data_IF_643446996018
#
_entry.id   IF_643446996018
#
_cell.length_a   1.000
_cell.length_b   1.000
_cell.length_c   1.000
_cell.angle_alpha   90.00
_cell.angle_beta   90.00
_cell.angle_gamma   90.00
#
_symmetry.space_group_name_H-M   'P 1'
#
loop_
_entity.id
_entity.type
_entity.pdbx_description
1 polymer ?
#
# COMPACT_ATOMS: atom_id res chain seq x y z
N UNK A 1 42.56 7.88 32.71
CA UNK A 1 41.32 8.42 32.36
C UNK A 1 41.52 9.99 31.72
N UNK A 2 41.50 9.87 30.59
CA UNK A 2 41.18 10.99 29.50
C UNK A 2 40.45 11.79 29.88
N UNK A 3 40.90 13.36 30.09
CA UNK A 3 40.22 14.52 30.68
C UNK A 3 39.25 14.32 29.73
N UNK A 4 38.67 14.34 28.62
CA UNK A 4 37.16 14.06 27.73
C UNK A 4 36.68 13.53 28.31
N UNK A 5 36.66 12.00 28.87
CA UNK A 5 35.74 11.11 29.35
C UNK A 5 35.14 11.71 30.96
N UNK A 6 36.24 12.20 31.61
CA UNK A 6 35.72 12.61 32.51
C UNK A 6 34.30 14.15 32.50
N UNK A 7 34.66 15.21 31.33
CA UNK A 7 33.91 16.08 31.13
C UNK A 7 32.48 15.58 30.73
N UNK A 8 32.27 14.06 29.65
CA UNK A 8 31.34 13.85 29.36
C UNK A 8 30.56 12.84 30.94
N UNK A 9 30.94 12.42 31.12
CA UNK A 9 30.52 11.27 32.43
C UNK A 9 29.92 12.48 33.61
N UNK A 10 30.50 14.12 33.94
CA UNK A 10 29.73 14.78 34.38
C UNK A 10 28.54 15.54 33.73
N UNK A 11 28.37 15.43 32.54
CA UNK A 11 27.53 16.20 31.71
C UNK A 11 26.15 15.32 31.46
N UNK A 12 26.49 13.92 31.66
CA UNK A 12 25.53 12.71 31.98
C UNK A 12 24.50 12.99 33.56
N UNK A 13 25.64 12.83 33.71
CA UNK A 13 24.88 12.91 35.29
C UNK A 13 24.30 14.16 35.51
N UNK A 14 24.89 15.08 35.19
CA UNK A 14 23.99 16.51 35.15
C UNK A 14 22.67 16.51 34.44
N UNK A 15 22.41 15.69 33.28
CA UNK A 15 21.41 15.21 32.47
C UNK A 15 20.29 14.47 33.40
N UNK A 16 20.81 13.63 33.89
CA UNK A 16 20.21 13.05 34.97
C UNK A 16 19.19 13.33 35.82
N UNK A 17 20.09 14.25 36.89
CA UNK A 17 19.72 15.13 37.91
C UNK A 17 18.76 16.36 37.00
N UNK A 18 18.96 16.91 36.02
CA UNK A 18 18.03 18.15 36.00
C UNK A 18 17.03 18.15 35.14
N UNK A 19 17.13 16.48 34.39
CA UNK A 19 15.90 16.41 33.18
C UNK A 19 15.65 14.92 33.29
N UNK A 20 15.19 14.29 34.57
CA UNK A 20 15.30 12.88 34.48
C UNK A 20 13.95 12.52 33.31
N UNK A 21 13.31 12.86 32.69
CA UNK A 21 12.33 12.37 31.96
C UNK A 21 12.59 12.90 30.36
N UNK A 22 13.65 13.39 30.76
CA UNK A 22 14.53 13.79 28.97
C UNK A 22 14.49 12.46 28.50
N UNK A 23 14.15 12.18 26.99
CA UNK A 23 14.63 11.26 26.16
C UNK A 23 16.25 10.91 25.99
N UNK A 24 16.41 11.69 25.95
CA UNK A 24 18.50 12.01 26.22
C UNK A 24 18.57 10.83 27.78
N UNK A 25 18.28 10.88 28.70
CA UNK A 25 18.56 10.04 29.83
C UNK A 25 18.55 9.06 29.35
N UNK A 26 18.10 8.07 28.51
CA UNK A 26 18.17 7.02 28.10
C UNK A 26 19.69 6.54 27.50
N UNK A 27 20.26 7.73 26.52
CA UNK A 27 20.96 7.83 26.03
C UNK A 27 22.29 7.33 27.48
N UNK A 28 22.43 8.55 28.34
CA UNK A 28 23.07 9.05 29.10
C UNK A 28 23.74 7.86 30.56
N UNK A 29 22.15 6.98 30.52
CA UNK A 29 21.99 5.76 31.65
C UNK A 29 22.65 4.37 30.78
N UNK A 30 22.70 4.86 29.51
CA UNK A 30 23.35 3.46 28.45
C UNK A 30 24.58 3.69 28.83
N UNK A 31 25.51 4.71 28.76
CA UNK A 31 26.90 5.63 28.19
C UNK A 31 27.26 5.08 29.93
N UNK A 32 26.56 5.95 30.84
CA UNK A 32 27.17 5.69 32.20
C UNK A 32 27.12 4.10 32.94
N UNK A 33 26.30 3.49 32.49
CA UNK A 33 25.75 1.87 32.79
C UNK A 33 27.19 0.87 32.35
N UNK A 34 27.28 -0.08 32.83
CA UNK A 34 27.91 -1.16 31.88
C UNK A 34 26.67 -2.24 32.12
N UNK A 35 27.58 -2.91 31.34
CA UNK A 35 26.38 -4.26 30.53
C UNK A 35 25.85 -5.14 31.50
N UNK A 36 23.93 -5.07 32.08
CA UNK A 36 23.69 -5.82 32.99
C UNK A 36 23.48 -5.17 34.25
N UNK A 37 24.00 -3.72 33.93
CA UNK A 37 24.05 -2.81 35.73
C UNK A 37 22.24 -1.99 35.84
N UNK A 38 22.15 -1.83 37.03
CA UNK A 38 20.63 -1.36 37.17
C UNK A 38 20.40 -0.23 36.27
N UNK A 39 21.78 0.52 35.80
CA UNK A 39 21.21 1.72 34.62
C UNK A 39 20.69 1.12 33.75
N UNK A 40 21.32 -0.24 33.05
CA UNK A 40 20.85 -0.33 31.83
C UNK A 40 19.39 -0.79 31.78
N UNK A 41 18.43 -1.42 33.10
CA UNK A 41 17.62 -2.12 33.58
C UNK A 41 16.54 -0.71 33.28
N UNK A 42 16.78 0.36 33.95
CA UNK A 42 16.24 1.75 33.94
C UNK A 42 15.89 1.92 32.59
N UNK A 43 16.62 1.99 31.45
CA UNK A 43 16.42 2.33 30.28
C UNK A 43 15.08 1.70 29.33
N UNK A 44 15.42 0.45 30.31
CA UNK A 44 13.95 -0.36 28.70
C UNK A 44 12.73 -0.24 29.62
N UNK A 45 12.71 0.13 31.19
CA UNK A 45 11.70 -0.03 31.93
C UNK A 45 10.83 1.87 31.43
N UNK A 46 12.08 2.74 31.67
CA UNK A 46 11.64 4.42 31.90
C UNK A 46 11.51 4.38 30.41
N UNK A 47 12.25 3.86 29.25
CA UNK A 47 11.69 4.51 27.83
C UNK A 47 12.02 3.20 26.97
N UNK A 48 11.13 2.07 27.26
CA UNK A 48 10.80 1.32 26.20
C UNK A 48 11.28 1.61 24.56
N UNK A 49 10.35 2.65 24.06
CA UNK A 49 10.25 2.93 22.62
C UNK A 49 11.72 3.81 22.67
N UNK A 50 12.42 4.08 23.47
CA UNK A 50 13.87 4.43 22.89
C UNK A 50 14.80 3.25 22.14
N UNK A 51 15.50 3.74 21.14
CA UNK A 51 16.37 3.00 20.43
C UNK A 51 17.22 2.32 21.00
N UNK A 52 18.16 2.73 22.42
CA UNK A 52 18.59 2.26 23.13
C UNK A 52 17.75 0.45 24.04
N UNK A 53 16.61 1.05 24.42
CA UNK A 53 15.97 -0.53 24.61
C UNK A 53 15.66 -1.24 23.83
N UNK A 54 15.60 -0.91 22.97
CA UNK A 54 15.37 -1.94 21.53
C UNK A 54 16.70 -2.52 22.04
N UNK A 55 18.19 -2.29 21.69
CA UNK A 55 19.32 -2.27 21.46
C UNK A 55 19.65 -3.17 22.53
N UNK A 56 19.44 -2.92 24.06
CA UNK A 56 19.23 -3.76 25.29
C UNK A 56 18.60 -4.87 24.94
N UNK A 57 16.94 -4.95 24.67
CA UNK A 57 16.47 -6.41 24.32
C UNK A 57 17.16 -7.40 23.20
N UNK A 58 17.74 -6.86 22.23
CA UNK A 58 18.26 -7.49 21.41
C UNK A 58 19.83 -8.36 22.00
N UNK A 59 20.48 -7.77 22.94
CA UNK A 59 21.59 -8.26 23.60
C UNK A 59 21.39 -9.05 24.36
N UNK A 60 20.01 -8.83 25.52
CA UNK A 60 19.62 -9.86 26.26
C UNK A 60 19.40 -11.45 25.62
N UNK A 61 18.58 -10.59 24.82
CA UNK A 61 17.95 -12.15 23.88
C UNK A 61 19.12 -13.08 23.41
N UNK A 62 20.74 -12.63 23.17
CA UNK A 62 21.65 -13.43 22.79
C UNK A 62 21.87 -13.85 23.75
N UNK A 63 22.83 -13.26 25.29
CA UNK A 63 22.48 -14.16 26.46
C UNK A 63 21.70 -15.31 26.80
N UNK A 64 20.42 -14.77 26.84
CA UNK A 64 19.24 -15.63 27.10
C UNK A 64 18.13 -15.48 26.12
N UNK A 65 17.84 -16.18 25.32
CA UNK A 65 16.67 -16.60 23.98
C UNK A 65 15.59 -17.03 24.82
N UNK A 66 15.15 -16.70 25.95
CA UNK A 66 13.95 -17.50 26.47
C UNK A 66 13.52 -15.77 27.16
N UNK A 67 14.00 -14.78 26.87
CA UNK A 67 13.11 -13.18 28.01
C UNK A 67 12.34 -13.20 27.17
N UNK A 68 10.82 -13.85 27.66
CA UNK A 68 9.57 -12.90 27.04
C UNK A 68 9.72 -11.49 27.32
N UNK A 69 9.89 -10.54 28.18
CA UNK A 69 9.27 -9.33 28.40
C UNK A 69 10.33 -9.07 27.46
N UNK A 70 12.05 -8.98 27.15
CA UNK A 70 12.63 -8.52 26.08
C UNK A 70 11.84 -9.13 24.77
N UNK A 71 11.50 -10.31 24.56
CA UNK A 71 10.82 -11.04 22.85
C UNK A 71 9.30 -9.36 22.62
N UNK A 72 8.53 -9.28 24.15
CA UNK A 72 7.59 -8.63 23.80
C UNK A 72 7.64 -6.89 23.39
N UNK A 73 8.75 -6.27 24.49
CA UNK A 73 9.79 -5.14 24.01
C UNK A 73 10.00 -4.90 22.38
N UNK A 74 10.66 -5.79 21.74
CA UNK A 74 10.84 -5.98 20.40
C UNK A 74 9.72 -6.01 19.31
N UNK A 75 8.96 -7.18 20.17
CA UNK A 75 7.47 -6.73 19.09
C UNK A 75 6.42 -5.66 19.19
N UNK A 76 7.13 -4.64 20.18
CA UNK A 76 6.23 -3.06 20.04
C UNK A 76 7.14 -2.25 19.95
N UNK A 77 8.56 -2.47 19.97
CA UNK A 77 8.81 -1.32 19.42
C UNK A 77 10.17 -1.65 18.20
N UNK A 78 10.87 -2.72 18.44
CA UNK A 78 11.90 -2.90 17.84
C UNK A 78 11.22 -3.57 15.73
N UNK A 79 10.43 -3.18 15.59
CA UNK A 79 9.72 -2.95 14.19
C UNK A 79 11.01 -2.70 13.46
N UNK A 80 11.87 -2.37 13.56
CA UNK A 80 12.91 -2.00 12.59
C UNK A 80 14.31 -3.12 12.47
N UNK A 81 14.00 -4.05 13.37
CA UNK A 81 15.23 -4.74 13.61
C UNK A 81 14.91 -5.92 12.62
N UNK A 82 16.35 -6.39 12.12
CA UNK A 82 15.80 -7.31 10.96
C UNK A 82 15.15 -8.89 11.40
N UNK A 83 15.43 -8.92 12.39
CA UNK A 83 15.08 -10.51 13.42
C UNK A 83 13.41 -10.17 13.52
N UNK A 84 12.80 -9.20 13.54
CA UNK A 84 11.58 -8.88 14.04
C UNK A 84 10.66 -10.11 13.75
N UNK A 85 10.89 -10.70 12.48
CA UNK A 85 9.38 -11.87 11.95
C UNK A 85 10.04 -12.66 12.91
N UNK A 86 10.92 -13.53 13.22
CA UNK A 86 11.67 -14.35 13.84
C UNK A 86 10.84 -14.34 15.27
N UNK A 87 11.22 -13.18 16.00
CA UNK A 87 10.55 -12.63 17.56
C UNK A 87 9.14 -13.02 17.77
N UNK A 88 8.24 -12.27 16.84
CA UNK A 88 6.95 -12.68 16.45
C UNK A 88 6.24 -13.84 16.46
N UNK A 89 7.39 -14.69 15.65
CA UNK A 89 6.61 -16.38 15.36
C UNK A 89 7.11 -16.76 16.64
N UNK A 90 8.28 -16.71 17.42
CA UNK A 90 8.59 -16.97 18.55
C UNK A 90 7.67 -17.03 19.67
N UNK A 91 7.18 -15.57 20.00
CA UNK A 91 5.92 -14.86 20.57
C UNK A 91 4.19 -16.02 20.34
N UNK A 92 4.24 -16.46 18.75
CA UNK A 92 3.18 -17.24 18.72
C UNK A 92 2.93 -18.49 19.04
N UNK A 93 4.05 -18.79 18.96
CA UNK A 93 4.69 -20.44 18.74
C UNK A 93 5.04 -21.38 20.00
N UNK A 94 5.93 -20.25 21.00
CA UNK A 94 6.56 -20.62 22.07
C UNK A 94 5.78 -20.22 23.42
N UNK A 95 5.15 -18.99 22.92
CA UNK A 95 4.98 -18.44 24.10
C UNK A 95 3.01 -18.33 24.04
N UNK A 96 2.57 -19.10 23.05
CA UNK A 96 1.18 -18.40 22.87
C UNK A 96 0.02 -18.24 24.07
N UNK A 97 0.55 -19.34 24.90
CA UNK A 97 -0.31 -19.88 26.62
C UNK A 97 -0.23 -18.82 27.48
N UNK A 98 1.26 -18.04 27.48
CA UNK A 98 1.65 -16.96 28.61
C UNK A 98 0.93 -15.43 27.98
N UNK A 99 0.65 -15.48 26.79
CA UNK A 99 0.55 -14.28 26.14
C UNK A 99 -0.74 -13.29 26.44
N UNK A 100 -1.45 -12.32 26.65
CA UNK A 100 -2.43 -11.88 27.42
C UNK A 100 -3.58 -11.19 25.90
N UNK A 101 -4.41 -10.99 25.91
CA UNK A 101 -4.90 -10.18 24.84
C UNK A 101 -4.46 -8.84 24.18
N UNK A 102 -4.03 -8.01 25.16
CA UNK A 102 -2.95 -7.04 24.43
C UNK A 102 -1.60 -7.23 23.94
N UNK A 103 -0.53 -8.45 24.50
CA UNK A 103 0.49 -8.85 23.50
C UNK A 103 0.63 -9.02 22.53
N UNK A 104 -1.18 -10.15 22.30
CA UNK A 104 -1.28 -10.57 20.89
C UNK A 104 -2.15 -9.23 19.91
N UNK A 105 -2.35 -8.38 19.96
CA UNK A 105 -2.65 -6.82 19.87
C UNK A 105 -1.31 -6.02 19.57
N UNK A 106 -0.58 -6.13 20.11
CA UNK A 106 1.05 -5.62 20.19
C UNK A 106 1.84 -6.32 18.81
N UNK A 107 1.23 -7.69 18.89
CA UNK A 107 2.06 -8.78 17.57
C UNK A 107 1.14 -8.62 16.53
N UNK A 108 0.36 -8.46 16.67
CA UNK A 108 -0.93 -8.51 15.54
C UNK A 108 -0.15 -6.95 14.87
N UNK A 109 -0.41 -5.56 15.66
CA UNK A 109 0.12 -4.71 14.85
C UNK A 109 1.50 -5.07 14.22
N UNK A 110 2.56 -5.15 14.90
CA UNK A 110 3.70 -5.34 14.48
C UNK A 110 3.94 -7.12 13.18
N UNK A 111 2.88 -7.88 13.16
CA UNK A 111 2.78 -8.76 11.83
C UNK A 111 2.25 -7.39 10.78
N UNK A 112 1.16 -6.43 10.73
CA UNK A 112 0.51 -5.77 9.85
C UNK A 112 1.19 -4.71 9.41
N UNK A 113 2.30 -4.27 10.38
CA UNK A 113 3.15 -3.19 9.44
C UNK A 113 4.61 -3.55 9.08
N UNK A 114 4.60 -4.86 8.94
CA UNK A 114 5.57 -5.82 8.02
C UNK A 114 4.61 -6.31 7.08
N UNK A 115 3.51 -6.26 6.57
CA UNK A 115 2.40 -7.05 5.49
C UNK A 115 2.44 -8.28 5.44
N UNK A 116 2.94 -9.00 7.03
CA UNK A 116 2.43 -10.24 7.04
C UNK A 116 0.73 -10.33 7.49
N UNK A 117 -0.48 -10.27 6.98
CA UNK A 117 -1.74 -9.65 7.07
C UNK A 117 -2.61 -11.09 7.51
N UNK A 118 -1.98 -11.96 7.09
CA UNK A 118 -2.30 -14.00 7.47
C UNK A 118 -1.69 -13.99 8.71
N UNK A 119 -0.68 -13.68 9.28
CA UNK A 119 -0.18 -13.78 10.68
C UNK A 119 -0.81 -12.61 11.55
N UNK A 120 -1.17 -11.32 11.20
CA UNK A 120 -1.87 -10.36 12.16
C UNK A 120 -3.10 -10.65 12.55
N UNK A 121 -3.55 -11.15 11.07
CA UNK A 121 -5.15 -11.43 11.09
C UNK A 121 -5.61 -13.11 12.04
N UNK A 122 -4.74 -13.79 12.36
CA UNK A 122 -4.82 -14.80 13.45
C UNK A 122 -4.41 -14.08 14.91
N UNK A 123 -3.30 -13.31 15.35
CA UNK A 123 -2.88 -12.44 16.06
C UNK A 123 -4.29 -11.73 16.70
N UNK A 124 -4.91 -10.68 15.43
CA UNK A 124 -5.72 -9.83 16.12
C UNK A 124 -6.93 -10.58 16.72
N UNK A 125 -6.91 -12.18 15.87
CA UNK A 125 -8.28 -12.87 16.45
C UNK A 125 -8.50 -12.92 17.95
N UNK A 126 -7.50 -12.67 18.50
CA UNK A 126 -6.95 -13.53 19.94
C UNK A 126 -6.29 -12.15 20.58
N UNK A 127 -6.63 -10.57 20.30
CA UNK A 127 -6.38 -9.58 21.01
C UNK A 127 -7.79 -8.91 21.73
N UNK A 128 -7.94 -8.10 22.43
CA UNK A 128 -9.15 -7.42 22.81
C UNK A 128 -10.15 -7.22 21.56
N UNK A 129 -11.29 -7.61 22.29
CA UNK A 129 -12.44 -7.81 20.91
C UNK A 129 -12.63 -5.94 20.89
N UNK A 130 -12.28 -5.63 19.91
CA UNK A 130 -12.78 -4.25 19.97
C UNK A 130 -13.41 -4.19 18.28
N UNK A 131 -14.37 -2.81 18.09
CA UNK A 131 -15.10 -2.99 16.93
C UNK A 131 -13.46 -3.27 15.59
N UNK A 132 -12.54 -2.22 15.92
CA UNK A 132 -11.32 -2.41 15.29
C UNK A 132 -10.31 -3.77 14.87
N UNK A 133 -9.89 -4.39 16.25
CA UNK A 133 -9.32 -5.34 16.31
C UNK A 133 -9.93 -6.79 15.75
N UNK A 134 -11.56 -6.83 15.78
CA UNK A 134 -12.27 -8.00 15.11
C UNK A 134 -12.30 -7.43 13.40
N UNK A 135 -12.42 -6.34 13.30
CA UNK A 135 -12.34 -5.97 11.72
C UNK A 135 -10.99 -6.32 11.82
N UNK A 136 -9.83 -6.17 11.75
CA UNK A 136 -8.63 -6.44 11.52
C UNK A 136 -8.26 -8.17 11.71
N UNK A 137 -8.58 -8.45 12.10
CA UNK A 137 -8.70 -9.87 12.37
C UNK A 137 -9.56 -10.54 10.94
N UNK A 138 -10.83 -10.40 10.73
CA UNK A 138 -11.30 -10.34 9.25
C UNK A 138 -10.68 -10.25 8.12
N UNK A 139 -10.04 -8.87 8.76
CA UNK A 139 -9.24 -8.50 7.38
C UNK A 139 -7.96 -9.14 6.81
N UNK A 140 -7.25 -9.43 8.06
CA UNK A 140 -5.68 -10.03 7.88
C UNK A 140 -5.77 -11.68 7.37
N UNK A 141 -7.22 -12.11 7.47
CA UNK A 141 -7.57 -13.21 7.06
C UNK A 141 -8.24 -13.11 5.93
N UNK A 142 -9.29 -11.85 5.07
CA UNK A 142 -9.15 -12.10 3.98
C UNK A 142 -7.58 -11.92 3.02
N UNK A 143 -6.66 -10.87 3.83
CA UNK A 143 -5.27 -10.86 2.79
C UNK A 143 -4.32 -11.70 3.18
N UNK A 144 -4.98 -12.38 3.62
CA UNK A 144 -4.29 -14.21 3.90
C UNK A 144 -4.60 -15.23 3.25
N UNK A 145 -5.47 -15.26 2.47
CA UNK A 145 -5.89 -15.87 1.23
C UNK A 145 -7.46 -16.90 2.18
N UNK A 146 -7.60 -16.37 3.60
CA UNK A 146 -8.36 -17.37 4.16
C UNK A 146 -10.08 -17.15 4.59
N UNK A 147 -10.86 -16.88 2.86
CA UNK A 147 -11.88 -16.29 2.88
C UNK A 147 -13.04 -16.70 4.23
N UNK A 148 -13.09 -18.03 4.10
CA UNK A 148 -14.23 -18.06 4.99
C UNK A 148 -14.23 -17.89 6.45
N UNK A 149 -12.68 -17.94 7.08
CA UNK A 149 -12.42 -17.03 8.83
C UNK A 149 -12.48 -16.16 8.43
N UNK A 150 -12.70 -14.74 7.01
CA UNK A 150 -13.00 -13.81 6.92
C UNK A 150 -14.40 -13.28 7.32
N UNK A 151 -15.28 -14.05 6.60
CA UNK A 151 -16.54 -13.82 6.42
C UNK A 151 -16.74 -14.39 8.13
N UNK A 152 -16.45 -15.22 8.79
CA UNK A 152 -16.70 -15.70 10.13
C UNK A 152 -16.06 -14.51 10.68
N UNK A 153 -14.95 -13.92 10.88
CA UNK A 153 -15.39 -12.99 11.67
C UNK A 153 -15.65 -11.65 11.18
N UNK A 154 -16.26 -11.47 9.99
CA UNK A 154 -16.62 -9.85 10.12
C UNK A 154 -18.04 -10.39 10.40
N UNK A 155 -18.99 -11.25 10.24
CA UNK A 155 -20.12 -12.17 10.77
C UNK A 155 -20.24 -11.32 12.61
N UNK A 156 -19.15 -12.31 13.15
CA UNK A 156 -19.09 -12.04 14.62
C UNK A 156 -18.78 -10.41 15.00
N UNK A 157 -18.11 -10.42 14.14
CA UNK A 157 -17.52 -8.52 14.25
C UNK A 157 -19.02 -7.17 14.46
N UNK A 158 -19.64 -7.74 13.57
CA UNK A 158 -21.05 -7.09 13.06
C UNK A 158 -22.17 -7.06 14.21
N UNK A 159 -22.05 -8.48 14.63
CA UNK A 159 -22.98 -9.31 15.46
C UNK A 159 -22.58 -8.32 16.82
N UNK A 160 -21.34 -7.73 17.49
CA UNK A 160 -20.74 -7.78 18.46
C UNK A 160 -20.80 -6.11 18.57
N UNK A 161 -20.92 -5.51 17.53
CA UNK A 161 -20.29 -4.31 17.47
C UNK A 161 -21.47 -3.82 16.45
N UNK A 162 -22.85 -3.57 16.94
CA UNK A 162 -23.69 -3.40 15.63
C UNK A 162 -23.64 -2.01 14.80
N UNK A 163 -23.50 -0.81 15.67
CA UNK A 163 -22.87 0.50 15.05
C UNK A 163 -21.52 1.15 15.24
N UNK A 164 -20.87 0.14 15.04
CA UNK A 164 -18.84 0.86 15.34
C UNK A 164 -18.83 1.19 14.29
N UNK A 165 -18.01 2.17 14.12
CA UNK A 165 -17.44 2.89 12.72
C UNK A 165 -16.92 1.51 12.02
N UNK A 166 -16.26 0.36 12.11
CA UNK A 166 -15.97 -0.32 11.29
C UNK A 166 -17.29 -1.49 10.90
N UNK A 167 -18.50 -1.05 11.35
CA UNK A 167 -19.31 -2.48 11.11
C UNK A 167 -19.40 -1.65 9.42
N UNK A 168 -19.70 -0.50 8.70
CA UNK A 168 -20.09 -0.09 7.60
C UNK A 168 -18.96 -0.91 6.42
N UNK A 169 -17.96 -0.98 7.13
CA UNK A 169 -16.36 -1.51 6.43
C UNK A 169 -17.03 -2.67 6.05
N UNK A 170 -17.25 -3.61 7.33
CA UNK A 170 -17.45 -5.24 7.66
C UNK A 170 -18.17 -5.88 6.22
N UNK A 171 -19.18 -4.96 6.42
CA UNK A 171 -20.86 -5.30 5.62
C UNK A 171 -20.24 -5.02 4.68
N UNK A 172 -19.31 -3.99 3.95
CA UNK A 172 -19.03 -3.80 2.32
C UNK A 172 -18.15 -5.18 2.36
N UNK A 173 -17.22 -5.29 3.14
CA UNK A 173 -16.22 -6.36 2.77
C UNK A 173 -17.64 -7.81 2.67
N UNK A 174 -18.15 -7.96 3.48
CA UNK A 174 -19.16 -9.24 3.43
C UNK A 174 -19.98 -9.16 1.87
N UNK A 175 -20.46 -8.02 1.58
CA UNK A 175 -20.90 -8.01 0.72
C UNK A 175 -20.13 -8.11 -1.01
N UNK A 176 -19.14 -8.30 -0.98
CA UNK A 176 -17.81 -8.58 -1.76
C UNK A 176 -17.74 -10.14 -1.67
N UNK A 177 -17.59 -10.72 -0.49
CA UNK A 177 -16.94 -12.12 -0.39
C UNK A 177 -18.05 -13.40 -0.38
N UNK A 178 -19.41 -12.66 0.07
CA UNK A 178 -20.82 -13.93 0.20
C UNK A 178 -21.35 -13.95 -1.54
N UNK A 179 -22.17 -14.93 -1.23
CA UNK A 179 -22.55 -15.33 -2.57
C UNK A 179 -23.88 -13.98 -3.08
N UNK A 180 -23.88 -13.87 -4.49
CA UNK A 180 -24.84 -12.95 -4.62
C UNK A 180 -26.25 -12.25 -3.67
N UNK A 181 -27.04 -13.25 -3.61
CA UNK A 181 -28.27 -13.34 -2.97
C UNK A 181 -27.95 -12.42 -1.11
N UNK A 182 -26.97 -13.44 -0.57
CA UNK A 182 -26.93 -12.68 0.75
C UNK A 182 -25.84 -11.74 0.57
N UNK A 183 -25.39 -11.04 -0.21
CA UNK A 183 -24.21 -10.01 -0.70
C UNK A 183 -25.07 -9.17 -0.73
N UNK A 184 -26.10 -9.19 -1.07
CA UNK A 184 -27.31 -7.71 -1.63
C UNK A 184 -27.71 -7.19 -0.37
N UNK A 185 -28.10 -8.16 0.56
CA UNK A 185 -28.83 -8.10 2.01
C UNK A 185 -27.55 -6.54 2.46
N UNK A 186 -26.23 -7.42 2.56
CA UNK A 186 -24.97 -6.55 3.20
C UNK A 186 -25.20 -5.04 2.98
N UNK A 187 -25.14 -4.71 1.64
CA UNK A 187 -25.31 -3.59 0.72
C UNK A 187 -26.33 -2.67 1.07
N UNK A 188 -28.01 -3.83 1.06
CA UNK A 188 -28.56 -2.98 1.64
C UNK A 188 -28.66 -2.43 2.65
N UNK A 189 -28.46 -3.24 3.87
CA UNK A 189 -28.04 -2.66 5.66
C UNK A 189 -27.22 -1.52 5.69
N UNK A 190 -26.16 -0.91 4.28
CA UNK A 190 -25.24 0.08 4.48
C UNK A 190 -26.23 1.38 4.18
N UNK A 191 -26.55 0.88 2.94
CA UNK A 191 -27.26 1.93 2.22
C UNK A 191 -28.45 2.53 3.22
N UNK A 192 -29.49 1.57 4.26
CA UNK A 192 -29.96 2.73 5.23
C UNK A 192 -29.73 3.30 6.48
N UNK A 193 -28.06 2.43 6.94
CA UNK A 193 -27.47 2.78 8.30
C UNK A 193 -26.67 3.13 8.17
N UNK A 194 -25.67 3.66 6.85
CA UNK A 194 -24.38 4.28 7.07
C UNK A 194 -24.08 4.96 5.95
N UNK A 195 -24.93 6.40 6.34
CA UNK A 195 -24.90 7.01 5.01
C UNK A 195 -23.88 7.84 3.82
N UNK A 196 -23.00 7.72 5.14
CA UNK A 196 -21.31 8.56 4.59
C UNK A 196 -20.90 7.30 3.49
N UNK A 197 -21.42 5.91 4.01
CA UNK A 197 -20.80 4.89 3.07
C UNK A 197 -21.61 4.43 1.67
N UNK A 198 -23.07 4.79 2.25
CA UNK A 198 -23.92 4.34 0.75
C UNK A 198 -23.48 4.63 -0.88
N UNK A 199 -22.86 5.66 -1.18
CA UNK A 199 -22.54 5.49 -2.31
C UNK A 199 -21.29 4.56 -3.10
N UNK A 200 -20.70 4.12 -1.55
CA UNK A 200 -19.85 2.70 -2.01
C UNK A 200 -20.44 1.11 -2.17
N UNK A 201 -21.45 1.30 -1.41
CA UNK A 201 -22.64 0.16 -1.17
C UNK A 201 -23.49 0.09 -2.38
N UNK A 202 -23.82 1.17 -2.90
CA UNK A 202 -24.95 1.44 -3.92
C UNK A 202 -24.24 1.01 -5.07
N UNK A 203 -22.67 1.26 -5.33
CA UNK A 203 -21.57 0.61 -6.20
C UNK A 203 -21.59 -0.85 -6.30
N UNK A 204 -21.33 -1.22 -5.20
CA UNK A 204 -21.37 -2.37 -5.05
C UNK A 204 -22.47 -3.52 -5.33
N UNK A 205 -23.50 -2.93 -4.86
CA UNK A 205 -24.70 -3.45 -5.03
C UNK A 205 -24.86 -3.59 -6.54
N UNK A 206 -24.35 -2.35 -7.28
CA UNK A 206 -24.67 -2.59 -8.69
C UNK A 206 -23.81 -3.92 -9.63
N UNK A 207 -23.14 -4.27 -9.02
CA UNK A 207 -22.11 -5.46 -9.23
C UNK A 207 -22.54 -6.35 -8.91
N UNK A 208 -23.54 -6.74 -7.74
CA UNK A 208 -24.10 -7.61 -7.30
C UNK A 208 -24.73 -8.12 -8.22
N UNK A 209 -26.28 -7.26 -8.83
CA UNK A 209 -27.23 -7.00 -9.29
C UNK A 209 -26.58 -7.57 -10.83
N UNK A 210 -25.68 -6.95 -11.50
CA UNK A 210 -25.49 -7.54 -12.90
C UNK A 210 -25.01 -9.15 -12.94
N UNK A 211 -24.09 -10.04 -11.50
CA UNK A 211 -24.22 -11.04 -11.23
C UNK A 211 -25.75 -12.15 -11.45
N UNK A 212 -26.72 -11.09 -10.89
CA UNK A 212 -28.42 -11.29 -10.41
C UNK A 212 -28.78 -11.32 -11.95
N UNK A 213 -28.36 -11.28 -12.87
CA UNK A 213 -29.14 -10.60 -14.25
C UNK A 213 -30.29 -9.91 -14.13
N UNK A 214 -29.78 -8.83 -13.04
CA UNK A 214 -30.76 -7.89 -12.62
C UNK A 214 -30.79 -6.56 -13.54
N UNK A 215 -30.10 -5.96 -14.92
CA UNK A 215 -29.56 -5.07 -15.13
C UNK A 215 -30.22 -3.59 -15.12
N UNK A 216 -31.50 -3.54 -15.33
CA UNK A 216 -32.03 -2.26 -15.17
C UNK A 216 -31.80 -1.79 -14.01
N UNK A 217 -32.14 -2.49 -12.39
CA UNK A 217 -31.96 -2.77 -11.32
C UNK A 217 -30.30 -2.10 -11.43
N UNK A 218 -29.40 -3.16 -11.56
CA UNK A 218 -27.92 -2.32 -11.59
C UNK A 218 -27.47 -1.08 -12.28
N UNK A 219 -28.36 -0.34 -13.16
CA UNK A 219 -28.29 0.70 -13.79
C UNK A 219 -28.66 1.89 -12.67
N UNK A 220 -30.31 1.41 -12.09
CA UNK A 220 -30.26 2.53 -11.36
C UNK A 220 -29.65 2.62 -9.98
N UNK A 221 -29.04 1.64 -9.91
CA UNK A 221 -27.99 2.08 -8.56
C UNK A 221 -26.81 3.17 -8.76
N UNK A 222 -26.18 2.58 -10.09
CA UNK A 222 -25.51 3.31 -10.93
C UNK A 222 -25.62 4.66 -11.12
N UNK A 223 -26.55 5.09 -11.67
CA UNK A 223 -27.77 6.42 -11.65
C UNK A 223 -27.52 6.77 -10.53
N UNK A 224 -27.94 6.39 -8.91
CA UNK A 224 -27.75 6.99 -7.94
C UNK A 224 -26.63 7.19 -6.99
N UNK A 225 -25.42 6.44 -7.45
CA UNK A 225 -24.12 6.86 -7.20
C UNK A 225 -23.82 8.24 -7.40
N UNK A 226 -24.08 8.52 -9.17
CA UNK A 226 -23.88 9.42 -10.18
C UNK A 226 -24.47 10.55 -9.20
N UNK A 227 -25.98 10.37 -9.00
CA UNK A 227 -26.55 11.58 -8.82
C UNK A 227 -26.82 11.80 -7.66
N UNK A 228 -26.95 11.06 -6.49
CA UNK A 228 -26.78 11.13 -4.99
C UNK A 228 -25.49 11.85 -4.25
N UNK A 229 -24.56 10.78 -4.73
CA UNK A 229 -23.34 10.50 -3.76
C UNK A 229 -22.11 10.99 -5.11
N UNK A 230 -22.38 12.04 -6.01
CA UNK A 230 -21.58 12.58 -7.12
C UNK A 230 -19.99 12.99 -6.46
N UNK A 231 -20.08 13.36 -5.44
CA UNK A 231 -18.94 13.93 -5.18
C UNK A 231 -18.35 12.57 -4.68
N UNK A 232 -18.16 11.22 -4.09
CA UNK A 232 -18.01 10.36 -2.87
C UNK A 232 -16.65 9.47 -4.54
N UNK A 233 -15.73 9.32 -3.68
CA UNK A 233 -15.23 8.10 -4.29
C UNK A 233 -15.47 6.96 -5.09
N UNK A 234 -17.22 6.37 -4.57
CA UNK A 234 -17.70 5.98 -5.78
C UNK A 234 -17.87 6.52 -6.78
N UNK A 235 -17.98 7.47 -7.02
CA UNK A 235 -18.59 7.97 -7.96
C UNK A 235 -17.75 8.31 -9.07
N UNK A 236 -16.14 8.41 -8.51
CA UNK A 236 -15.12 8.70 -8.88
C UNK A 236 -14.61 7.40 -9.58
N UNK A 237 -14.42 6.39 -8.68
CA UNK A 237 -14.27 5.00 -9.00
C UNK A 237 -15.21 4.58 -10.39
N UNK A 238 -16.76 4.66 -10.43
CA UNK A 238 -17.73 4.93 -11.19
C UNK A 238 -17.57 5.50 -12.88
N UNK A 239 -16.88 6.87 -12.26
CA UNK A 239 -16.19 7.73 -13.81
C UNK A 239 -15.31 6.81 -14.49
N UNK A 240 -14.61 6.72 -13.51
CA UNK A 240 -13.12 5.71 -14.04
C UNK A 240 -13.48 4.93 -14.91
N UNK A 241 -14.52 3.53 -14.60
CA UNK A 241 -14.77 2.55 -14.94
C UNK A 241 -15.61 2.79 -16.59
N UNK A 242 -16.47 3.61 -16.16
CA UNK A 242 -17.61 4.34 -17.41
C UNK A 242 -16.73 5.23 -18.66
N UNK A 243 -15.35 5.85 -17.89
CA UNK A 243 -14.28 6.09 -18.99
C UNK A 243 -13.85 5.02 -20.00
N UNK A 244 -12.96 4.08 -19.16
CA UNK A 244 -12.42 2.80 -19.42
C UNK A 244 -12.99 2.03 -20.78
N UNK A 245 -14.39 1.91 -20.25
CA UNK A 245 -15.29 1.17 -21.33
C UNK A 245 -15.22 2.12 -22.66
N UNK A 246 -15.79 3.41 -22.44
CA UNK A 246 -16.63 4.31 -23.86
C UNK A 246 -14.71 3.66 -24.34
N UNK A 247 -13.60 4.54 -23.47
CA UNK A 247 -12.68 4.44 -24.48
C UNK A 247 -12.52 3.48 -25.21
N UNK A 248 -12.59 1.63 -24.29
CA UNK A 248 -12.62 0.91 -25.31
C UNK A 248 -13.33 0.27 -26.57
N UNK A 249 -14.45 0.63 -26.56
CA UNK A 249 -15.72 0.81 -27.81
C UNK A 249 -15.12 2.34 -28.48
N UNK A 250 -14.00 3.15 -28.28
CA UNK A 250 -13.44 4.22 -29.02
C UNK A 250 -14.01 5.34 -29.37
N UNK A 251 -15.21 5.71 -28.19
CA UNK A 251 -15.90 6.54 -27.88
C UNK A 251 -14.81 7.51 -26.56
N UNK A 252 -13.72 7.88 -27.57
CA UNK A 252 -13.01 8.81 -26.37
C UNK A 252 -13.27 9.85 -26.57
N UNK A 253 -14.48 10.96 -27.09
CA UNK A 253 -14.69 12.05 -26.59
C UNK A 253 -15.71 11.89 -25.40
N UNK A 254 -16.36 10.69 -25.00
CA UNK A 254 -17.23 10.40 -24.13
C UNK A 254 -16.58 9.89 -23.08
N UNK A 255 -14.92 8.99 -23.29
CA UNK A 255 -14.33 8.77 -22.23
C UNK A 255 -13.60 9.95 -21.41
N UNK A 256 -13.36 11.13 -22.34
CA UNK A 256 -13.06 12.07 -22.02
C UNK A 256 -13.27 13.38 -20.75
N UNK A 257 -15.14 12.67 -21.22
CA UNK A 257 -15.63 13.60 -20.53
C UNK A 257 -16.03 13.04 -18.92
N UNK A 258 -15.80 11.70 -18.66
CA UNK A 258 -16.12 10.89 -17.59
C UNK A 258 -15.02 11.25 -16.81
N UNK A 259 -13.75 11.23 -17.29
CA UNK A 259 -12.43 11.47 -16.75
C UNK A 259 -12.28 12.98 -16.29
N UNK A 260 -12.67 13.94 -17.22
CA UNK A 260 -13.22 15.42 -16.74
C UNK A 260 -13.89 15.68 -15.65
N UNK A 261 -14.99 14.97 -15.14
CA UNK A 261 -16.08 15.07 -14.27
C UNK A 261 -14.98 14.97 -12.99
N UNK A 262 -14.04 13.42 -13.11
CA UNK A 262 -13.31 13.61 -11.58
C UNK A 262 -12.62 14.31 -11.05
N UNK A 263 -11.91 15.29 -11.90
CA UNK A 263 -10.94 16.59 -11.72
C UNK A 263 -12.54 17.36 -10.90
N UNK A 264 -13.48 17.34 -11.96
CA UNK A 264 -14.09 18.53 -11.32
C UNK A 264 -15.14 18.35 -9.83
N UNK A 265 -15.44 17.20 -9.96
CA UNK A 265 -16.68 16.51 -9.20
C UNK A 265 -15.52 15.84 -8.02
N UNK A 266 -14.29 15.67 -7.98
CA UNK A 266 -14.00 14.50 -6.91
C UNK A 266 -12.14 14.68 -6.64
N UNK A 267 -12.06 15.79 -6.55
CA UNK A 267 -11.08 16.56 -6.24
C UNK A 267 -9.95 15.71 -5.46
N UNK A 268 -10.74 15.19 -4.23
CA UNK A 268 -9.67 14.79 -3.53
C UNK A 268 -9.58 13.30 -3.59
N UNK A 269 -10.66 12.69 -4.36
CA UNK A 269 -10.32 11.32 -4.58
C UNK A 269 -8.64 11.18 -5.12
N UNK A 270 -8.24 9.36 -4.70
CA UNK A 270 -6.74 9.19 -5.32
C UNK A 270 -7.04 9.04 -6.84
N UNK A 271 -8.20 9.12 -7.56
CA UNK A 271 -8.04 9.05 -8.97
C UNK A 271 -7.83 10.29 -9.63
N UNK A 272 -8.57 11.34 -8.78
CA UNK A 272 -8.07 12.59 -9.47
C UNK A 272 -6.77 13.15 -9.64
N UNK A 273 -6.15 12.35 -8.40
CA UNK A 273 -4.28 12.70 -8.12
C UNK A 273 -3.51 11.63 -9.50
N UNK A 274 -4.24 10.57 -9.85
CA UNK A 274 -3.70 10.27 -11.38
C UNK A 274 -3.89 10.72 -12.54
N UNK A 275 -4.72 11.82 -12.54
CA UNK A 275 -5.23 12.30 -13.86
C UNK A 275 -4.20 13.43 -13.90
N UNK A 276 -3.15 13.68 -15.45
CA UNK A 276 -2.25 14.50 -15.47
C UNK A 276 -3.20 15.99 -15.22
N UNK A 277 -2.21 16.92 -14.53
CA UNK A 277 -3.20 17.71 -13.89
C UNK A 277 -3.33 18.57 -15.74
N UNK A 278 -4.19 19.14 -15.60
CA UNK A 278 -4.95 19.74 -17.02
C UNK A 278 -4.27 21.24 -16.72
N UNK A 279 -3.28 21.12 -16.64
CA UNK A 279 -2.65 22.86 -16.67
C UNK A 279 -2.64 23.08 -18.36
N UNK A 280 -2.93 24.05 -18.70
CA UNK A 280 -2.81 24.57 -19.94
C UNK A 280 -2.69 23.82 -20.69
N UNK A 281 -3.48 23.16 -21.72
CA UNK A 281 -4.09 22.77 -22.68
C UNK A 281 -3.06 21.90 -23.43
N UNK A 282 -2.29 21.27 -22.56
CA UNK A 282 -2.02 19.34 -23.07
C UNK A 282 -2.35 18.35 -22.40
N UNK A 283 -2.92 18.39 -23.16
CA UNK A 283 -3.28 16.74 -22.87
C UNK A 283 -1.97 15.51 -23.15
N UNK A 284 -1.09 15.74 -22.19
CA UNK A 284 -0.64 14.33 -21.59
C UNK A 284 -1.74 13.48 -21.29
N UNK A 285 -1.14 12.47 -22.35
CA UNK A 285 -1.62 11.26 -22.51
C UNK A 285 -2.60 10.53 -20.63
N UNK A 286 -3.33 10.19 -20.37
CA UNK A 286 -4.46 10.10 -19.48
C UNK A 286 -3.67 8.76 -19.48
N UNK A 287 -3.44 8.12 -18.64
CA UNK A 287 -2.69 6.99 -18.12
C UNK A 287 -3.26 5.73 -18.34
N UNK A 288 -4.29 5.81 -18.91
CA UNK A 288 -4.91 4.41 -19.76
C UNK A 288 -4.23 3.93 -20.94
N UNK A 289 -4.47 2.91 -21.17
CA UNK A 289 -3.57 2.58 -22.72
C UNK A 289 -4.54 3.35 -23.77
N UNK A 290 -4.68 4.73 -24.13
CA UNK A 290 -5.24 5.30 -25.07
C UNK A 290 -3.99 4.99 -26.11
N UNK A 291 -4.71 5.16 -27.39
CA UNK A 291 -4.11 4.95 -29.01
C UNK A 291 -3.41 6.67 -28.84
N UNK A 292 -2.48 6.67 -29.12
CA UNK A 292 -1.79 8.04 -29.36
C UNK A 292 -2.80 8.82 -29.96
N UNK A 293 -3.76 9.52 -29.68
CA UNK A 293 -4.45 10.64 -30.70
C UNK A 293 -3.69 11.67 -31.54
N UNK A 294 -3.96 12.22 -32.67
CA UNK A 294 -3.06 12.58 -33.67
C UNK A 294 -3.78 14.56 -32.99
N UNK A 295 -2.29 14.74 -32.87
CA UNK A 295 -2.69 16.60 -32.20
C UNK A 295 -3.34 17.06 -32.65
N UNK A 296 -4.22 16.90 -34.23
CA UNK A 296 -5.09 17.70 -34.92
C UNK A 296 -6.08 18.05 -34.05
N UNK A 297 -6.77 17.61 -33.09
CA UNK A 297 -8.55 17.49 -32.70
C UNK A 297 -8.46 18.27 -31.47
N UNK A 298 -7.18 18.88 -31.02
CA UNK A 298 -7.69 19.65 -29.70
C UNK A 298 -6.72 21.08 -30.37
N UNK A 299 -8.42 21.79 -30.58
CA UNK A 299 -8.31 23.31 -31.17
C UNK A 299 -9.44 23.63 -30.61
N UNK A 300 -9.64 24.74 -29.46
CA UNK A 300 -10.96 25.44 -29.54
C UNK A 300 -10.71 26.54 -30.42
N UNK A 301 -11.77 26.94 -31.58
CA UNK A 301 -11.76 27.47 -31.91
C UNK A 301 -12.33 29.04 -31.13
N UNK A 302 -11.73 29.61 -30.85
CA UNK A 302 -11.74 30.86 -30.15
C UNK A 302 -12.57 31.86 -31.20
N UNK A 303 -13.35 32.81 -31.18
CA UNK A 303 -13.91 33.52 -32.32
C UNK A 303 -12.93 34.73 -31.81
N UNK A 304 -12.20 35.48 -33.17
CA UNK A 304 -11.72 35.98 -32.88
C UNK A 304 -12.17 37.53 -32.23
N UNK A 305 -11.85 38.45 -31.69
CA UNK A 305 -12.17 40.00 -31.19
C UNK A 305 -11.51 40.98 -31.82
N UNK A 306 -12.57 41.57 -32.52
CA UNK A 306 -12.03 43.14 -33.53
C UNK A 306 -11.96 43.82 -32.32
N UNK A 307 -10.89 44.30 -32.02
CA UNK A 307 -10.02 45.66 -31.82
C UNK A 307 -9.23 46.30 -32.24
N UNK A 308 -9.46 47.49 -33.03
CA UNK A 308 -8.57 48.64 -33.05
C UNK A 308 -7.76 48.77 -31.75
N UNK A 309 -6.49 49.75 -32.28
CA UNK A 309 -5.61 50.33 -30.98
C UNK A 309 -5.39 49.65 -29.47
N UNK A 310 -3.82 49.95 -29.74
CA UNK A 310 -2.98 51.05 -29.68
C UNK A 310 -1.76 50.30 -28.91
N UNK A 311 -0.89 51.03 -29.12
CA UNK A 311 0.45 50.84 -28.88
C UNK A 311 1.20 51.01 -27.67
N UNK A 312 1.97 49.67 -27.16
CA UNK A 312 3.05 49.81 -26.50
C UNK A 312 3.71 48.62 -26.16
N UNK A 313 4.82 49.04 -26.82
CA UNK A 313 6.46 47.67 -26.24
C UNK A 313 6.60 47.96 -25.28
N UNK A 314 7.12 47.02 -24.77
CA UNK A 314 8.53 46.73 -23.70
C UNK A 314 8.81 45.12 -23.55
N UNK A 315 10.20 44.97 -23.93
CA UNK A 315 10.73 43.70 -24.30
C UNK A 315 11.84 43.64 -22.77
N UNK A 316 12.03 42.60 -22.60
CA UNK A 316 13.53 42.21 -21.22
C UNK A 316 12.85 41.99 -20.50
N UNK A 317 13.40 40.64 -19.77
CA UNK A 317 14.50 39.54 -20.41
C UNK A 317 14.11 38.57 -20.05
N UNK A 318 14.82 37.72 -20.11
CA UNK A 318 15.11 35.53 -20.88
C UNK A 318 16.32 35.69 -19.07
N UNK A 319 16.24 34.69 -18.72
CA UNK A 319 16.94 33.90 -18.15
C UNK A 319 16.64 32.53 -18.05
N UNK A 320 17.48 31.30 -18.52
CA UNK A 320 17.27 30.21 -18.46
C UNK A 320 18.27 29.73 -17.58
N UNK A 321 16.94 28.52 -16.75
CA UNK A 321 18.93 27.66 -15.86
C UNK A 321 17.60 26.38 -16.38
N UNK A 322 18.77 25.31 -17.27
CA UNK A 322 18.76 24.19 -17.14
C UNK A 322 18.96 23.10 -15.92
N UNK A 323 18.75 21.76 -16.04
CA UNK A 323 18.99 21.38 -14.48
C UNK A 323 20.16 20.56 -14.49
N UNK A 324 20.37 20.33 -13.32
CA UNK A 324 20.95 18.98 -12.86
C UNK A 324 20.32 18.31 -11.61
N UNK A 325 19.57 17.57 -11.47
CA UNK A 325 19.27 16.05 -10.98
C UNK A 325 18.85 14.73 -11.11
N UNK A 326 20.07 14.08 -11.23
CA UNK A 326 19.94 12.19 -11.21
C UNK A 326 19.55 12.10 -10.10
N UNK A 327 18.13 11.29 -10.19
CA UNK A 327 17.75 9.81 -9.11
C UNK A 327 17.92 8.72 -9.85
N UNK A 328 18.40 8.08 -9.38
CA UNK A 328 18.50 6.20 -9.88
C UNK A 328 16.52 5.83 -9.51
N UNK A 329 16.31 5.01 -10.19
CA UNK A 329 15.21 4.20 -9.78
C UNK A 329 15.91 3.02 -9.81
N UNK A 330 15.79 2.29 -8.56
CA UNK A 330 15.72 0.78 -8.32
C UNK A 330 14.76 0.42 -8.20
N UNK A 331 14.60 -1.37 -8.48
CA UNK A 331 13.77 -2.37 -8.20
C UNK A 331 12.17 -2.01 -9.47
N UNK A 332 12.67 -3.12 -10.39
CA UNK A 332 11.74 -3.82 -11.00
C UNK A 332 12.33 -5.46 -10.88
N UNK A 333 11.12 -5.97 -10.05
CA UNK A 333 11.44 -7.27 -9.83
C UNK A 333 11.77 -8.10 -10.90
N UNK A 334 12.70 -9.60 -10.63
CA UNK A 334 13.52 -9.64 -12.00
C UNK A 334 12.80 -11.75 -11.84
N UNK A 335 11.28 -11.97 -11.08
CA UNK A 335 10.89 -13.21 -11.35
C UNK A 335 10.30 -13.55 -12.56
N UNK A 336 10.06 -12.53 -13.63
CA UNK A 336 8.70 -13.06 -14.70
C UNK A 336 9.64 -12.78 -15.89
N UNK A 337 10.84 -12.09 -16.22
CA UNK A 337 11.83 -12.17 -17.25
C UNK A 337 12.48 -13.71 -17.44
N UNK A 338 13.05 -14.08 -16.33
CA UNK A 338 13.54 -15.67 -16.27
C UNK A 338 12.74 -16.45 -16.96
N UNK A 339 11.42 -16.05 -16.47
CA UNK A 339 10.67 -17.47 -16.84
C UNK A 339 10.14 -17.55 -18.31
N UNK A 340 9.66 -16.27 -18.97
CA UNK A 340 9.38 -15.75 -20.16
C UNK A 340 10.97 -16.30 -20.49
N UNK A 341 11.99 -16.01 -20.26
CA UNK A 341 13.10 -16.53 -21.36
C UNK A 341 13.70 -17.82 -21.61
N UNK A 342 12.71 -18.11 -20.33
CA UNK A 342 13.12 -20.29 -19.88
C UNK A 342 12.35 -20.70 -20.96
N UNK A 343 11.08 -20.51 -21.12
CA UNK A 343 9.88 -20.45 -22.30
C UNK A 343 10.67 -20.50 -23.71
N UNK A 344 10.65 -18.76 -23.98
CA UNK A 344 11.58 -18.92 -25.86
C UNK A 344 12.47 -19.57 -25.61
N UNK A 345 13.46 -20.04 -24.96
CA UNK A 345 14.53 -20.94 -25.42
C UNK A 345 14.05 -22.57 -25.09
N UNK A 346 12.93 -23.00 -24.54
CA UNK A 346 12.49 -24.15 -24.77
C UNK A 346 11.88 -24.53 -26.32
N UNK A 347 11.53 -23.13 -26.70
CA UNK A 347 10.88 -23.08 -27.94
C UNK A 347 11.90 -23.36 -28.79
N UNK A 348 12.67 -22.92 -28.55
CA UNK A 348 13.84 -22.85 -29.58
C UNK A 348 14.66 -23.98 -29.67
N UNK A 349 14.75 -25.05 -28.69
CA UNK A 349 15.71 -26.18 -28.83
C UNK A 349 14.81 -27.06 -29.70
N UNK A 350 13.74 -26.73 -29.87
CA UNK A 350 12.95 -28.16 -30.71
C UNK A 350 12.56 -27.74 -32.12
N UNK A 351 12.82 -26.74 -32.69
CA UNK A 351 12.43 -26.33 -34.47
C UNK A 351 13.20 -26.64 -35.42
N UNK A 352 13.32 -26.92 -35.95
CA UNK A 352 14.33 -27.51 -37.22
C UNK A 352 13.93 -26.23 -38.19
N UNK A 353 13.44 -25.49 -38.30
CA UNK A 353 12.72 -24.67 -39.52
C UNK A 353 12.96 -23.16 -38.67
N UNK A 354 13.99 -22.48 -39.45
CA UNK A 354 14.17 -21.14 -39.20
C UNK A 354 13.51 -20.16 -39.92
N UNK A 355 13.08 -20.31 -40.73
CA UNK A 355 12.63 -19.05 -41.78
C UNK A 355 11.05 -18.62 -42.08
N UNK A 356 10.22 -19.04 -40.39
CA UNK A 356 8.96 -18.80 -40.54
C UNK A 356 8.88 -18.50 -38.57
N UNK A 357 9.29 -17.70 -37.97
CA UNK A 357 9.21 -16.95 -36.97
C UNK A 357 8.94 -15.37 -37.05
N UNK A 358 7.62 -15.06 -37.21
CA UNK A 358 7.37 -13.67 -37.67
C UNK A 358 6.68 -13.51 -35.76
N UNK A 359 7.91 -12.37 -35.13
CA UNK A 359 7.26 -11.55 -34.17
C UNK A 359 7.03 -10.40 -34.34
N UNK A 360 5.24 -9.38 -34.28
CA UNK A 360 5.17 -8.54 -34.30
C UNK A 360 6.14 -7.09 -33.59
N UNK A 361 6.37 -6.52 -33.75
CA UNK A 361 6.54 -5.45 -33.50
C UNK A 361 7.82 -4.66 -32.92
N UNK A 362 8.98 -4.93 -33.18
CA UNK A 362 9.85 -4.26 -32.61
C UNK A 362 10.83 -3.39 -33.41
N UNK A 363 10.92 -2.38 -34.16
CA UNK A 363 11.63 -1.43 -34.89
C UNK A 363 12.92 -1.33 -34.55
N UNK A 364 14.18 -1.67 -34.57
CA UNK A 364 15.52 -1.48 -33.99
C UNK A 364 16.43 -2.40 -34.39
N UNK A 365 17.57 -2.27 -35.54
CA UNK A 365 18.57 -2.60 -35.38
C UNK A 365 19.43 -3.11 -34.47
N UNK A 366 20.05 -3.98 -34.04
CA UNK A 366 21.35 -4.72 -32.73
C UNK A 366 22.05 -5.26 -33.85
N UNK A 367 23.16 -4.71 -33.88
CA UNK A 367 24.54 -5.26 -34.24
C UNK A 367 25.01 -6.12 -33.21
N UNK A 368 25.33 -7.61 -32.74
CA UNK A 368 25.86 -8.23 -31.90
C UNK A 368 26.88 -9.19 -32.64
N UNK A 369 27.81 -8.97 -32.61
CA UNK A 369 28.82 -10.52 -31.92
C UNK A 369 29.87 -9.88 -30.46
N UNK A 370 29.76 -10.31 -29.37
CA UNK A 370 30.54 -10.98 -28.56
C UNK A 370 29.86 -10.94 -27.19
N UNK A 371 29.58 -11.98 -26.86
CA UNK A 371 29.35 -12.67 -25.35
C UNK A 371 28.63 -14.07 -25.79
N UNK A 372 29.46 -15.30 -26.34
CA UNK A 372 29.34 -16.59 -26.20
C UNK A 372 30.80 -16.73 -25.92
N UNK A 373 31.23 -16.35 -24.41
CA UNK A 373 32.30 -17.50 -24.28
C UNK A 373 32.97 -17.43 -22.67
N UNK A 374 31.39 -17.44 -21.90
CA UNK A 374 31.62 -17.40 -19.99
C UNK A 374 30.57 -18.81 -19.63
N UNK A 375 30.15 -19.26 -20.40
CA UNK A 375 29.11 -19.95 -19.76
C UNK A 375 29.42 -21.85 -20.11
N UNK A 376 30.49 -21.89 -20.80
CA UNK A 376 30.95 -23.24 -20.89
C UNK A 376 31.93 -23.76 -20.41
N UNK A 377 32.62 -23.79 -18.71
CA UNK A 377 33.35 -24.23 -18.19
C UNK A 377 33.12 -24.96 -16.93
N UNK A 378 32.11 -25.77 -16.75
CA UNK A 378 32.14 -26.67 -15.33
C UNK A 378 31.06 -27.65 -15.79
N UNK A 379 31.49 -28.86 -16.37
CA UNK A 379 31.02 -30.39 -16.51
C UNK A 379 32.09 -31.08 -17.10
N UNK A 380 32.79 -31.63 -16.05
CA UNK A 380 33.13 -33.48 -16.67
C UNK A 380 33.16 -34.09 -15.63
N UNK A 381 33.35 -35.35 -15.97
CA UNK A 381 32.65 -36.62 -14.86
C UNK A 381 33.06 -36.87 -13.88
N UNK A 382 31.83 -37.99 -13.25
CA UNK A 382 32.04 -39.39 -12.36
C UNK A 382 33.33 -39.56 -12.30
N UNK A 383 34.30 -39.63 -11.11
CA UNK A 383 34.55 -40.99 -10.31
C UNK A 383 33.19 -41.49 -8.98
#
# INVERSE_FOLDING_TARGET
MNEDTANADATWNQLLEQYPDHPLVAEALYQLGEEGSPQWEQVWQQFPAHPRSVQIAQMRLQEDPQQLPMLLLLAQHGRYVPEIETVLNRLTTEYASQLQPQDWETIAFAYWELGQYGNAGFAYAKAPPTSLNMYRAGRGAQLGDRTEDAIAAYKQMIQTHADGEETSLALLRLARLEQPEAAKAYADQIIERFPTEAGAALLERSKILDALNSPQSASQARQSVLNQYSQSDAAAELRWQLAEQRAAAGDITGAWEMARQIAEENLTSELAQKLPLVGNGRCSSIGLRMPKLPLSTCSPTIPSPTMRGDRRFIWVGMWAILPMSVKRHQNCSSLRFVHCLRLALRQCKNSTNWDRIQMPGVCGKWNLPILANQLWQSSSPMG
#
